data_IF_533642529291
#
_entry.id   IF_533642529291
#
_cell.length_a   1.000
_cell.length_b   1.000
_cell.length_c   1.000
_cell.angle_alpha   90.00
_cell.angle_beta   90.00
_cell.angle_gamma   90.00
#
_symmetry.space_group_name_H-M   'P 1'
#
loop_
_entity.id
_entity.type
_entity.pdbx_description
1 polymer ?
#
# COMPACT_ATOMS: atom_id res chain seq x y z
N UNK A 1 26.70 -56.34 20.17
CA UNK A 1 27.24 -55.80 19.06
C UNK A 1 25.86 -55.32 18.54
N UNK A 2 24.60 -55.20 18.91
CA UNK A 2 23.30 -55.01 17.89
C UNK A 2 23.20 -53.18 18.38
N UNK A 3 23.36 -52.98 19.76
CA UNK A 3 23.48 -51.58 20.34
C UNK A 3 24.68 -50.81 20.01
N UNK A 4 25.72 -50.90 19.50
CA UNK A 4 27.14 -50.36 19.28
C UNK A 4 26.40 -50.14 17.65
N UNK A 5 26.03 -50.93 16.83
CA UNK A 5 25.52 -50.90 15.59
C UNK A 5 24.57 -49.64 15.48
N UNK A 6 23.40 -49.89 16.07
CA UNK A 6 22.68 -48.86 16.12
C UNK A 6 22.99 -47.15 16.89
N UNK A 7 23.73 -47.46 17.15
CA UNK A 7 24.39 -46.21 17.78
C UNK A 7 25.09 -45.50 16.72
N UNK A 8 25.76 -46.27 15.75
CA UNK A 8 26.85 -45.61 14.55
C UNK A 8 25.95 -45.20 13.80
N UNK A 9 24.72 -46.20 13.38
CA UNK A 9 23.95 -45.79 12.80
C UNK A 9 23.34 -44.52 12.71
N UNK A 10 22.83 -44.07 13.98
CA UNK A 10 22.60 -43.07 13.97
C UNK A 10 23.37 -41.84 14.15
N UNK A 11 24.43 -41.77 14.76
CA UNK A 11 25.62 -40.86 14.51
C UNK A 11 25.97 -40.47 12.80
N UNK A 12 25.83 -41.48 11.91
CA UNK A 12 26.42 -41.49 10.82
C UNK A 12 24.99 -41.06 9.80
N UNK A 13 23.72 -41.13 10.42
CA UNK A 13 22.49 -40.51 9.85
C UNK A 13 22.58 -38.81 10.53
N UNK A 14 22.96 -38.76 11.41
CA UNK A 14 23.45 -37.17 11.96
C UNK A 14 24.39 -36.15 10.87
N UNK A 15 25.08 -37.06 10.06
CA UNK A 15 25.83 -36.19 9.25
C UNK A 15 25.65 -36.33 8.17
N UNK A 16 24.44 -36.22 7.35
CA UNK A 16 23.59 -35.67 6.51
C UNK A 16 22.60 -34.51 6.47
N UNK A 17 22.46 -33.83 7.56
CA UNK A 17 21.21 -32.73 7.85
C UNK A 17 21.85 -31.61 6.54
N UNK A 18 22.28 -31.58 5.57
CA UNK A 18 22.59 -30.45 5.17
C UNK A 18 21.16 -29.54 4.89
N UNK A 19 21.56 -28.64 5.08
CA UNK A 19 20.60 -27.73 5.03
C UNK A 19 20.12 -26.95 3.58
N UNK A 20 18.43 -27.44 3.81
CA UNK A 20 17.75 -27.37 2.30
C UNK A 20 18.36 -25.92 1.47
N UNK A 21 19.06 -26.30 0.57
CA UNK A 21 19.66 -25.09 -0.63
C UNK A 21 18.66 -25.15 -1.32
N UNK A 22 18.39 -23.72 -1.82
CA UNK A 22 17.89 -23.03 -2.62
C UNK A 22 18.10 -23.59 -4.10
N UNK A 23 17.73 -23.62 -5.27
CA UNK A 23 17.87 -23.95 -6.34
C UNK A 23 17.57 -22.48 -7.19
N UNK A 24 17.72 -22.53 -8.53
CA UNK A 24 17.60 -21.75 -9.80
C UNK A 24 16.16 -21.61 -9.35
N UNK A 25 16.07 -20.19 -9.41
CA UNK A 25 14.27 -19.78 -9.19
C UNK A 25 13.73 -18.93 -10.09
N UNK A 26 12.52 -19.19 -10.71
CA UNK A 26 11.95 -18.84 -12.14
C UNK A 26 10.85 -17.68 -11.06
N UNK A 27 10.59 -17.56 -9.53
CA UNK A 27 10.23 -16.54 -9.52
C UNK A 27 10.38 -15.60 -8.29
N UNK A 28 11.32 -14.58 -7.91
CA UNK A 28 12.35 -14.33 -6.98
C UNK A 28 10.97 -13.48 -6.04
N UNK A 29 9.90 -12.79 -6.47
CA UNK A 29 9.53 -12.45 -5.85
C UNK A 29 8.79 -12.85 -4.84
N UNK A 30 8.26 -14.03 -4.71
CA UNK A 30 7.90 -15.30 -3.64
C UNK A 30 9.01 -15.54 -2.69
N UNK A 31 9.98 -14.48 -2.60
CA UNK A 31 10.75 -14.83 -1.93
C UNK A 31 11.60 -13.42 -0.42
N UNK A 32 10.47 -12.96 -0.98
CA UNK A 32 10.02 -11.73 -0.34
C UNK A 32 8.92 -11.92 0.80
N UNK A 33 9.81 -11.07 2.10
CA UNK A 33 8.98 -10.61 2.88
C UNK A 33 8.40 -9.33 3.07
N UNK A 34 7.62 -8.76 2.66
CA UNK A 34 7.22 -7.09 3.05
C UNK A 34 7.21 -6.60 4.65
N UNK A 35 7.39 -7.37 5.90
CA UNK A 35 6.73 -7.61 7.15
C UNK A 35 8.28 -7.71 7.98
N UNK A 36 9.53 -8.05 6.87
CA UNK A 36 10.87 -7.90 7.53
C UNK A 36 10.94 -6.39 8.18
N UNK A 37 11.42 -6.56 8.74
CA UNK A 37 11.73 -5.18 9.86
C UNK A 37 10.26 -3.87 10.48
N UNK A 38 9.08 -4.85 10.66
CA UNK A 38 7.76 -4.44 10.76
C UNK A 38 7.56 -4.30 12.47
N UNK A 39 8.29 -5.20 12.82
CA UNK A 39 8.57 -5.44 14.50
C UNK A 39 9.23 -4.46 14.86
N UNK A 40 9.44 -3.35 14.90
CA UNK A 40 10.06 -2.19 15.70
C UNK A 40 8.99 -1.40 16.45
N UNK A 41 9.98 -0.92 17.58
CA UNK A 41 9.53 0.37 18.48
C UNK A 41 10.30 1.31 18.26
N UNK A 42 9.59 2.42 19.33
CA UNK A 42 10.44 3.97 18.82
C UNK A 42 11.70 3.54 19.50
N UNK A 43 11.58 2.92 20.75
CA UNK A 43 13.37 2.69 21.09
C UNK A 43 13.97 1.69 21.09
N UNK A 44 13.69 0.82 20.28
CA UNK A 44 14.52 0.13 19.50
C UNK A 44 14.02 -0.23 18.19
N UNK A 45 14.87 -0.26 16.82
CA UNK A 45 14.58 -0.64 15.68
C UNK A 45 15.40 -1.90 15.24
N UNK A 46 14.29 -2.71 14.73
CA UNK A 46 14.38 -4.00 13.76
C UNK A 46 14.19 -3.21 12.57
N UNK A 47 14.81 -2.28 11.88
CA UNK A 47 14.08 -1.96 10.43
C UNK A 47 13.31 -0.47 10.35
N UNK A 48 12.38 -0.48 11.44
CA UNK A 48 11.30 0.78 11.30
C UNK A 48 10.52 1.00 9.67
N UNK A 49 10.00 -0.20 9.64
CA UNK A 49 10.00 -0.64 7.87
C UNK A 49 8.10 -0.87 8.43
N UNK A 50 7.55 -0.64 7.09
CA UNK A 50 5.72 -1.02 6.53
C UNK A 50 5.77 -1.80 5.71
N UNK A 51 4.78 -3.02 5.55
CA UNK A 51 4.54 -3.70 4.19
C UNK A 51 4.41 -2.56 2.80
N UNK A 52 5.22 -2.65 2.08
CA UNK A 52 4.73 -1.41 0.90
C UNK A 52 4.25 -2.44 0.05
N UNK A 53 3.00 -1.88 -0.75
CA UNK A 53 2.22 -2.60 -1.34
C UNK A 53 2.59 -2.05 -2.52
N UNK A 54 3.25 -2.27 -3.67
CA UNK A 54 3.73 -1.50 -4.73
C UNK A 54 4.68 -2.08 -5.38
N UNK A 55 4.59 -1.21 -6.85
CA UNK A 55 5.74 -1.81 -7.84
C UNK A 55 7.08 -1.20 -7.46
N UNK A 56 7.97 -1.43 -8.23
CA UNK A 56 9.48 -0.88 -8.27
C UNK A 56 9.28 0.53 -8.19
N UNK A 57 9.77 1.25 -7.25
CA UNK A 57 10.01 2.82 -7.93
C UNK A 57 8.72 3.42 -7.77
N UNK A 58 7.40 2.63 -7.45
CA UNK A 58 5.78 2.98 -7.73
C UNK A 58 5.99 4.54 -7.12
N UNK A 59 5.02 5.55 -7.90
CA UNK A 59 4.50 6.85 -7.44
C UNK A 59 4.02 6.72 -5.72
N UNK A 60 2.88 5.78 -6.31
CA UNK A 60 2.13 6.06 -5.11
C UNK A 60 2.14 4.26 -4.20
N UNK A 61 2.59 4.09 -2.96
CA UNK A 61 2.68 2.97 -2.29
C UNK A 61 1.39 2.76 -1.41
N UNK A 62 1.04 1.45 -1.48
CA UNK A 62 -0.22 1.49 -0.17
C UNK A 62 0.74 0.44 0.64
N UNK A 63 -0.37 0.90 1.95
CA UNK A 63 0.08 -0.08 3.56
C UNK A 63 -1.38 -0.25 4.24
N UNK A 64 -1.38 -1.35 4.69
CA UNK A 64 -2.55 -1.68 5.92
C UNK A 64 -1.53 -0.86 6.74
N UNK A 65 -2.62 0.41 7.40
CA UNK A 65 -2.47 1.23 9.04
C UNK A 65 -2.85 1.04 10.02
N UNK A 66 -2.08 0.29 11.12
CA UNK A 66 -2.46 -0.04 12.31
C UNK A 66 -2.32 1.31 13.33
N UNK A 67 -1.05 2.06 13.39
CA UNK A 67 -1.17 3.56 13.78
C UNK A 67 -2.05 4.35 13.53
N UNK A 68 -2.14 5.26 14.53
CA UNK A 68 -2.98 6.81 14.44
C UNK A 68 -2.47 7.44 13.72
N UNK A 69 -3.64 8.30 12.49
CA UNK A 69 -3.70 8.84 11.89
C UNK A 69 -2.34 9.93 12.36
N UNK A 70 -1.36 10.39 11.50
CA UNK A 70 -0.33 11.12 11.83
C UNK A 70 1.06 10.28 12.28
N UNK A 71 0.72 9.35 13.06
CA UNK A 71 2.02 8.21 13.53
C UNK A 71 3.29 8.00 12.42
N UNK A 72 4.65 8.25 12.66
CA UNK A 72 5.29 7.46 11.92
C UNK A 72 5.28 5.96 12.02
N UNK A 73 5.37 5.69 12.91
CA UNK A 73 4.41 4.04 12.54
C UNK A 73 3.35 3.90 12.55
N UNK A 74 3.88 3.72 10.99
CA UNK A 74 1.81 3.64 10.15
C UNK A 74 1.85 1.91 10.43
N UNK A 75 2.57 1.05 10.45
CA UNK A 75 2.35 -0.22 10.62
C UNK A 75 3.25 -0.72 12.00
N UNK A 76 2.67 -1.84 12.37
CA UNK A 76 3.31 -2.62 13.67
C UNK A 76 3.03 -4.05 13.69
N UNK A 77 3.98 -4.67 13.55
CA UNK A 77 3.93 -6.39 13.80
C UNK A 77 2.81 -6.59 14.71
N UNK A 78 3.58 -6.05 15.94
CA UNK A 78 2.69 -6.28 17.34
C UNK A 78 1.38 -5.74 17.53
N UNK A 79 0.79 -5.17 16.69
CA UNK A 79 -0.85 -4.21 16.89
C UNK A 79 -1.52 -4.77 16.25
N UNK A 80 -2.85 -5.02 16.94
CA UNK A 80 -3.64 -6.13 16.91
C UNK A 80 -4.67 -5.59 16.09
N UNK A 81 -4.85 -4.11 15.85
CA UNK A 81 -6.07 -3.69 14.88
C UNK A 81 -5.45 -2.95 13.71
N UNK A 82 -6.04 -3.51 12.29
CA UNK A 82 -5.75 -2.23 10.93
C UNK A 82 -7.10 -1.18 11.30
N UNK A 83 -7.08 -0.58 11.09
CA UNK A 83 -7.86 0.98 10.79
C UNK A 83 -7.83 1.79 9.23
N UNK A 84 -7.21 1.14 8.14
CA UNK A 84 -7.24 1.50 6.98
C UNK A 84 -6.44 0.91 6.09
N UNK A 85 -6.23 0.93 4.90
CA UNK A 85 -5.60 0.62 4.19
C UNK A 85 -5.18 2.57 3.41
N UNK A 86 -3.90 2.38 3.69
CA UNK A 86 -3.43 3.77 3.53
C UNK A 86 -2.43 3.86 2.25
N UNK A 87 -2.52 5.04 0.98
CA UNK A 87 -2.22 5.10 0.50
C UNK A 87 -0.85 6.58 0.79
N UNK A 88 0.75 6.00 0.99
CA UNK A 88 1.83 6.48 1.21
C UNK A 88 3.04 6.91 0.49
N UNK A 89 3.45 7.86 1.54
CA UNK A 89 4.50 8.35 0.57
C UNK A 89 5.71 8.14 1.67
N UNK A 90 5.71 7.65 2.58
CA UNK A 90 6.59 8.04 4.05
C UNK A 90 7.87 7.34 3.75
N UNK A 91 8.85 7.69 3.92
CA UNK A 91 10.25 6.91 4.01
C UNK A 91 10.94 6.82 5.44
N UNK A 92 10.44 6.82 5.72
CA UNK A 92 10.59 6.51 7.55
C UNK A 92 9.97 6.95 8.41
N UNK A 93 9.57 6.41 9.68
CA UNK A 93 8.75 7.28 10.78
C UNK A 93 8.99 8.58 11.20
N UNK A 94 10.55 9.07 10.88
CA UNK A 94 10.93 10.07 11.95
C UNK A 94 10.41 11.22 10.52
N UNK A 95 10.60 11.06 9.24
CA UNK A 95 10.65 12.02 8.30
C UNK A 95 8.82 12.25 7.75
N UNK A 96 8.15 11.28 8.21
CA UNK A 96 6.70 10.91 8.01
C UNK A 96 6.28 11.22 6.88
N UNK A 97 4.55 11.43 6.94
CA UNK A 97 4.14 10.68 5.62
C UNK A 97 3.56 12.39 4.69
N UNK A 98 3.26 11.88 3.42
CA UNK A 98 3.05 13.53 2.83
C UNK A 98 1.82 12.88 1.86
N UNK A 99 0.48 13.28 1.18
CA UNK A 99 0.05 12.93 -0.05
C UNK A 99 -0.64 11.53 0.49
N UNK A 100 -1.00 11.35 1.69
CA UNK A 100 -1.64 10.41 2.11
C UNK A 100 -3.68 10.69 2.46
N UNK A 101 -3.78 9.30 2.44
CA UNK A 101 -5.36 9.04 2.22
C UNK A 101 -5.69 7.71 2.63
N UNK A 102 -6.64 7.49 3.60
CA UNK A 102 -7.19 5.94 3.46
C UNK A 102 -8.38 5.37 3.18
N UNK A 103 -8.46 4.07 2.69
CA UNK A 103 -9.74 3.58 2.56
C UNK A 103 -10.17 2.19 3.10
N UNK A 104 -11.21 2.30 3.90
CA UNK A 104 -11.89 0.86 5.22
C UNK A 104 -13.05 0.82 4.65
N UNK A 105 -13.73 -0.56 4.65
CA UNK A 105 -14.41 -0.87 4.46
C UNK A 105 -14.89 -1.45 6.41
N UNK A 106 -16.35 -1.20 6.35
CA UNK A 106 -16.65 -1.68 7.71
C UNK A 106 -18.32 -2.35 7.07
N UNK A 107 -18.58 -3.07 8.46
CA UNK A 107 -19.95 -3.31 8.79
C UNK A 107 -20.99 -3.21 9.87
N UNK A 108 -21.84 -3.04 9.64
CA UNK A 108 -23.32 -3.20 10.79
C UNK A 108 -23.81 -1.87 11.00
N UNK A 109 -22.89 -1.34 11.86
CA UNK A 109 -22.35 0.28 12.14
C UNK A 109 -21.79 0.72 11.37
N UNK A 110 -22.36 2.07 11.04
CA UNK A 110 -21.72 2.86 10.61
C UNK A 110 -20.05 3.73 11.47
N UNK A 111 -19.26 3.32 11.18
CA UNK A 111 -18.41 3.82 11.94
C UNK A 111 -17.35 4.57 10.70
N UNK A 112 -16.66 5.70 11.32
CA UNK A 112 -16.02 6.52 10.45
C UNK A 112 -14.73 7.29 11.01
N UNK A 113 -14.93 7.33 12.10
CA UNK A 113 -13.61 7.96 13.16
C UNK A 113 -12.81 7.08 13.03
N UNK A 114 -11.13 7.20 13.14
CA UNK A 114 -10.08 6.83 12.87
C UNK A 114 -10.07 5.64 13.96
N UNK A 115 -10.62 5.46 15.05
CA UNK A 115 -10.68 4.70 16.20
C UNK A 115 -11.55 3.51 16.06
N UNK A 116 -12.98 4.19 16.30
CA UNK A 116 -14.19 3.74 15.64
C UNK A 116 -14.74 2.85 14.97
N UNK A 117 -13.64 2.47 13.88
CA UNK A 117 -13.77 1.92 12.11
C UNK A 117 -12.52 1.00 13.10
N UNK A 118 -11.63 0.71 13.12
CA UNK A 118 -10.65 0.08 13.09
C UNK A 118 -10.98 -1.54 13.68
N UNK A 119 -10.68 -2.22 13.12
CA UNK A 119 -10.58 -4.08 13.12
C UNK A 119 -9.76 -4.80 13.70
N UNK A 120 -9.72 -5.53 14.60
CA UNK A 120 -9.20 -6.49 14.83
C UNK A 120 -8.74 -7.97 13.65
N UNK A 121 -7.32 -8.46 13.71
CA UNK A 121 -6.83 -8.73 12.30
C UNK A 121 -5.90 -9.79 13.20
N UNK A 122 -5.17 -10.83 12.28
CA UNK A 122 -3.82 -11.78 13.12
C UNK A 122 -3.21 -11.99 11.84
N UNK A 123 -2.01 -12.02 11.86
CA UNK A 123 -0.87 -12.46 10.53
C UNK A 123 -1.32 -13.40 10.02
N UNK A 124 -2.06 -14.43 11.12
CA UNK A 124 -2.09 -16.43 10.36
C UNK A 124 -3.74 -16.14 9.28
N UNK A 125 -4.23 -14.86 8.94
CA UNK A 125 -5.15 -14.64 8.12
C UNK A 125 -4.80 -13.22 7.60
N UNK A 126 -3.45 -13.16 7.28
CA UNK A 126 -2.62 -11.81 6.25
C UNK A 126 -1.66 -12.39 5.63
N UNK A 127 -1.80 -11.87 4.26
CA UNK A 127 -0.53 -12.33 3.22
C UNK A 127 -0.49 -10.93 2.96
N UNK A 128 1.30 -10.95 2.95
CA UNK A 128 1.89 -9.73 2.88
C UNK A 128 2.96 -9.67 1.84
N UNK A 129 2.86 -9.37 0.62
CA UNK A 129 3.54 -9.88 -0.85
C UNK A 129 3.83 -8.27 -1.27
N UNK A 130 4.36 -8.19 -2.14
CA UNK A 130 4.90 -6.27 -2.95
C UNK A 130 3.64 -6.40 -3.69
N UNK A 131 3.19 -7.49 -4.39
CA UNK A 131 2.49 -7.11 -5.54
C UNK A 131 0.81 -7.41 -5.33
N UNK A 132 0.87 -7.68 -3.90
CA UNK A 132 -0.72 -8.32 -3.37
C UNK A 132 -0.77 -8.28 -2.04
N UNK A 133 -1.62 -7.81 -1.27
CA UNK A 133 -1.73 -7.91 0.31
C UNK A 133 -3.36 -8.39 0.21
N UNK A 134 -3.48 -9.32 1.32
CA UNK A 134 -4.86 -9.61 1.99
C UNK A 134 -5.03 -9.43 3.16
N UNK A 135 -6.22 -9.14 3.87
CA UNK A 135 -6.49 -9.50 5.43
C UNK A 135 -7.87 -9.69 5.70
N UNK A 136 -7.77 -10.41 6.50
CA UNK A 136 -9.29 -11.10 7.05
C UNK A 136 -9.51 -9.71 8.25
N UNK A 137 -10.33 -8.84 8.09
CA UNK A 137 -11.05 -8.22 9.06
C UNK A 137 -12.08 -8.41 9.96
N UNK A 138 -11.49 -8.75 11.41
CA UNK A 138 -13.11 -9.85 12.03
C UNK A 138 -14.22 -9.20 12.47
N UNK A 139 -13.54 -7.74 12.88
CA UNK A 139 -15.05 -7.43 13.22
C UNK A 139 -15.97 -6.72 12.00
N UNK A 140 -14.90 -6.34 10.91
CA UNK A 140 -16.07 -6.63 9.97
C UNK A 140 -16.64 -7.73 9.11
N UNK A 141 -16.29 -8.63 9.36
CA UNK A 141 -16.45 -9.87 8.89
C UNK A 141 -16.26 -9.35 7.16
N UNK A 142 -14.70 -9.26 7.21
CA UNK A 142 -14.60 -8.73 5.62
C UNK A 142 -13.30 -9.21 5.18
N UNK A 143 -12.70 -9.82 4.06
CA UNK A 143 -11.42 -9.76 3.42
C UNK A 143 -11.17 -8.79 2.25
N UNK A 144 -10.20 -8.39 2.93
CA UNK A 144 -9.98 -6.95 1.68
C UNK A 144 -8.39 -7.42 1.62
N UNK A 145 -8.13 -7.33 -0.08
CA UNK A 145 -7.21 -7.51 -1.03
C UNK A 145 -6.93 -6.16 -1.85
N UNK A 146 -5.94 -5.85 -2.32
CA UNK A 146 -4.86 -4.92 -2.98
C UNK A 146 -3.84 -5.34 -3.74
N UNK A 147 -3.95 -4.77 -4.77
CA UNK A 147 -2.72 -4.82 -6.17
C UNK A 147 -2.63 -3.69 -6.43
N UNK A 148 -1.12 -3.46 -6.77
CA UNK A 148 -0.90 -2.06 -7.48
C UNK A 148 -1.01 -1.90 -8.60
N UNK A 149 -0.62 -0.78 -8.99
CA UNK A 149 0.48 -0.03 -10.30
C UNK A 149 1.14 0.77 -9.83
N UNK A 150 1.91 2.07 -10.48
CA UNK A 150 2.97 2.56 -10.10
C UNK A 150 1.94 4.09 -10.09
N UNK A 151 0.73 4.35 -10.21
CA UNK A 151 0.13 5.44 -9.67
C UNK A 151 -1.30 4.94 -9.33
N UNK A 152 -1.94 3.59 -9.67
CA UNK A 152 -3.39 2.98 -9.32
C UNK A 152 -3.37 1.92 -8.43
N UNK A 153 -4.39 1.60 -7.66
CA UNK A 153 -4.05 0.15 -6.93
C UNK A 153 -5.93 -0.47 -7.57
N UNK A 154 -6.26 -1.38 -7.40
CA UNK A 154 -7.81 -1.97 -7.09
C UNK A 154 -7.69 -2.61 -6.24
N UNK A 155 -8.90 -2.64 -5.21
CA UNK A 155 -9.18 -3.32 -3.91
C UNK A 155 -10.40 -4.11 -4.55
N UNK A 156 -10.07 -5.02 -3.68
CA UNK A 156 -11.44 -5.99 -3.25
C UNK A 156 -11.70 -6.48 -2.31
N UNK A 157 -13.18 -5.64 -1.63
CA UNK A 157 -13.35 -6.35 -0.43
C UNK A 157 -14.87 -7.26 -0.69
N UNK A 158 -14.63 -8.63 0.14
CA UNK A 158 -15.30 -9.43 0.27
C UNK A 158 -16.26 -9.17 1.36
N UNK A 159 -17.62 -9.12 1.51
CA UNK A 159 -18.13 -8.41 2.39
C UNK A 159 -19.35 -9.91 2.54
N UNK A 160 -19.51 -9.94 3.55
CA UNK A 160 -20.63 -11.36 3.97
C UNK A 160 -22.06 -10.77 3.63
N UNK A 161 -22.99 -11.59 4.09
CA UNK A 161 -24.49 -10.86 3.85
C UNK A 161 -24.81 -10.22 4.82
N UNK A 162 -25.27 -8.83 3.93
CA UNK A 162 -25.90 -7.74 5.12
C UNK A 162 -26.20 -6.79 4.07
N UNK A 163 -27.50 -6.12 5.26
CA UNK A 163 -27.65 -4.60 4.43
C UNK A 163 -26.70 -3.24 5.03
N UNK A 164 -25.79 -3.63 5.84
CA UNK A 164 -24.87 -2.81 6.21
C UNK A 164 -23.35 -2.83 5.79
N UNK A 165 -23.31 -3.16 4.65
CA UNK A 165 -21.47 -2.66 4.10
C UNK A 165 -21.66 -1.30 3.41
N UNK A 166 -20.06 -1.21 4.10
CA UNK A 166 -19.80 0.37 4.18
C UNK A 166 -18.27 0.72 3.83
N UNK A 167 -18.00 1.19 2.74
CA UNK A 167 -16.50 2.07 2.56
C UNK A 167 -16.34 3.54 3.29
N UNK A 168 -15.25 3.56 3.94
CA UNK A 168 -14.82 4.75 4.49
C UNK A 168 -13.73 5.12 3.50
N UNK A 169 -13.58 6.29 3.09
CA UNK A 169 -12.30 7.02 2.28
C UNK A 169 -12.07 8.40 3.60
N UNK A 170 -11.08 8.11 3.97
CA UNK A 170 -10.41 8.66 4.94
C UNK A 170 -9.72 10.14 4.14
N UNK A 171 -9.54 11.51 3.64
CA UNK A 171 -9.10 12.25 3.45
C UNK A 171 -7.62 12.83 4.40
N UNK A 172 -7.78 12.44 5.42
CA UNK A 172 -6.29 12.70 6.44
C UNK A 172 -7.09 14.51 6.53
N UNK A 173 -6.22 14.77 8.36
CA UNK A 173 -6.26 16.15 8.41
C UNK A 173 -5.36 17.07 7.89
N UNK A 174 -5.33 18.56 8.30
CA UNK A 174 -4.44 19.68 7.78
C UNK A 174 -5.10 19.92 6.48
N UNK A 175 -6.40 19.96 6.14
CA UNK A 175 -6.82 20.49 5.28
C UNK A 175 -7.42 19.61 4.20
N UNK A 176 -8.20 18.81 4.05
CA UNK A 176 -9.03 18.29 2.67
C UNK A 176 -9.96 18.74 2.62
N UNK A 177 -10.64 17.59 1.21
CA UNK A 177 -11.77 17.52 0.26
C UNK A 177 -12.27 16.57 0.00
N UNK A 178 -13.45 16.22 -0.05
CA UNK A 178 -14.10 15.59 -0.67
C UNK A 178 -14.95 15.46 -1.29
N UNK A 179 -15.69 14.54 -2.11
CA UNK A 179 -17.12 14.74 -3.24
C UNK A 179 -17.35 13.32 -3.70
N UNK A 180 -18.85 13.20 -3.35
CA UNK A 180 -19.31 11.76 -3.96
C UNK A 180 -19.95 11.71 -4.65
N UNK A 181 -19.86 11.42 -6.20
CA UNK A 181 -20.75 11.55 -6.91
C UNK A 181 -20.95 9.76 -7.50
N UNK A 182 -22.92 9.64 -6.94
CA UNK A 182 -23.08 8.51 -7.17
C UNK A 182 -23.64 7.71 -8.34
N UNK A 183 -23.88 8.68 -9.45
CA UNK A 183 -24.34 8.54 -10.49
C UNK A 183 -22.95 8.31 -11.68
N UNK A 184 -21.47 8.11 -11.08
CA UNK A 184 -20.88 7.49 -11.25
C UNK A 184 -19.70 6.70 -10.95
N UNK A 185 -20.85 5.93 -9.92
CA UNK A 185 -19.75 5.29 -8.75
C UNK A 185 -18.69 5.44 -7.81
N UNK A 186 -18.60 7.05 -7.86
CA UNK A 186 -17.28 7.87 -7.66
C UNK A 186 -17.18 8.29 -6.61
N UNK A 187 -15.80 8.38 -5.95
CA UNK A 187 -15.79 9.31 -4.71
C UNK A 187 -14.57 10.29 -5.41
N UNK A 188 -14.19 11.57 -5.30
CA UNK A 188 -13.28 12.36 -5.55
C UNK A 188 -12.94 13.05 -4.70
N UNK A 189 -11.29 13.22 -4.22
CA UNK A 189 -10.89 14.60 -3.01
C UNK A 189 -9.63 14.07 -3.42
N UNK A 190 -9.35 15.53 -2.01
CA UNK A 190 -7.74 15.99 -2.06
C UNK A 190 -7.16 16.11 -0.69
N UNK A 191 -5.70 15.50 -0.59
CA UNK A 191 -5.37 15.81 0.52
C UNK A 191 -4.17 16.77 0.60
N UNK A 192 -3.88 17.52 1.76
CA UNK A 192 -2.54 18.37 1.64
C UNK A 192 -2.18 18.25 3.07
N UNK A 193 -2.04 17.33 3.81
CA UNK A 193 -1.16 17.14 4.45
C UNK A 193 0.25 16.74 4.31
N UNK A 194 1.07 17.04 4.97
CA UNK A 194 2.29 16.46 4.90
C UNK A 194 3.00 17.05 6.21
N UNK A 195 4.49 16.53 6.53
CA UNK A 195 5.14 16.11 8.05
C UNK A 195 6.12 17.04 7.82
N UNK A 196 6.83 16.91 6.93
CA UNK A 196 8.23 17.43 6.84
C UNK A 196 8.66 19.08 5.59
N UNK A 197 9.16 19.97 5.73
CA UNK A 197 10.04 20.23 4.56
C UNK A 197 9.05 21.51 4.06
N UNK A 198 9.35 23.10 3.59
CA UNK A 198 8.38 24.01 3.16
C UNK A 198 7.82 23.42 2.19
N UNK A 199 6.50 22.86 1.59
CA UNK A 199 5.99 22.56 0.22
C UNK A 199 5.40 23.70 -0.03
N UNK A 200 4.84 24.37 -1.24
CA UNK A 200 4.61 25.15 -1.73
C UNK A 200 2.92 25.34 -1.00
N UNK A 201 2.53 26.22 -1.05
CA UNK A 201 1.12 26.34 -0.55
C UNK A 201 -0.16 25.69 -1.22
N UNK A 202 -0.17 25.22 -2.77
CA UNK A 202 -0.53 24.61 -3.49
C UNK A 202 -0.39 23.30 -3.29
N UNK A 203 0.03 22.52 -2.58
CA UNK A 203 0.14 21.13 -2.58
C UNK A 203 -0.70 20.22 -2.06
N UNK A 204 -0.45 19.22 -3.43
CA UNK A 204 -2.44 18.51 -2.49
C UNK A 204 -1.76 17.06 -3.52
N UNK A 205 -2.85 16.30 -3.22
CA UNK A 205 -2.39 14.88 -3.76
C UNK A 205 -4.43 14.75 -4.39
N UNK A 206 -4.50 14.18 -5.47
CA UNK A 206 -5.96 14.92 -5.97
C UNK A 206 -5.93 12.93 -5.71
N UNK A 207 -7.16 12.58 -5.56
CA UNK A 207 -7.36 10.87 -5.47
C UNK A 207 -8.72 10.79 -6.40
N UNK A 208 -9.32 9.45 -6.75
CA UNK A 208 -9.93 9.20 -7.39
C UNK A 208 -10.29 7.70 -6.90
N UNK A 209 -11.43 7.73 -6.81
CA UNK A 209 -11.91 6.39 -6.33
C UNK A 209 -13.07 5.33 -7.20
N UNK A 210 -13.23 4.99 -7.69
CA UNK A 210 -14.65 4.10 -8.57
C UNK A 210 -14.86 2.64 -8.31
N UNK A 211 -16.10 2.87 -7.90
CA UNK A 211 -16.69 1.50 -7.80
C UNK A 211 -17.56 0.40 -8.18
N UNK A 212 -17.49 -0.77 -8.59
CA UNK A 212 -18.11 -1.28 -9.25
C UNK A 212 -19.17 -1.54 -8.54
N UNK A 213 -20.10 -1.15 -7.51
CA UNK A 213 -21.36 -1.35 -7.56
C UNK A 213 -21.82 0.15 -6.75
N UNK A 214 -23.62 0.32 -7.10
CA UNK A 214 -24.06 1.36 -7.11
C UNK A 214 -23.85 1.60 -5.45
N UNK A 215 -24.27 3.05 -4.92
CA UNK A 215 -24.42 3.08 -3.80
C UNK A 215 -26.01 3.57 -3.16
N UNK A 216 -26.30 2.44 -1.85
CA UNK A 216 -27.60 2.76 -1.50
C UNK A 216 -27.73 3.78 -0.53
N UNK A 217 -25.86 4.16 0.18
CA UNK A 217 -25.75 5.06 0.98
C UNK A 217 -24.60 5.98 0.59
N UNK A 218 -24.96 7.74 0.80
CA UNK A 218 -23.54 8.73 0.31
C UNK A 218 -23.70 9.61 1.53
N UNK A 219 -22.72 9.44 2.06
CA UNK A 219 -22.58 10.77 3.04
C UNK A 219 -21.13 11.25 3.46
N UNK A 220 -20.84 12.44 3.57
CA UNK A 220 -19.54 13.15 4.08
C UNK A 220 -19.32 12.94 5.37
N UNK A 221 -18.25 13.71 5.74
CA UNK A 221 -18.45 13.58 7.48
C UNK A 221 -16.87 14.47 7.46
N UNK A 222 -17.45 15.42 8.54
CA UNK A 222 -16.52 16.69 9.15
C UNK A 222 -15.77 16.26 10.66
N UNK A 223 -14.19 16.24 10.16
CA UNK A 223 -14.13 15.70 12.07
C UNK A 223 -14.82 14.47 12.17
N UNK A 224 -15.81 14.97 13.66
CA UNK A 224 -16.70 13.75 14.69
C UNK A 224 -18.37 13.95 14.05
N UNK A 225 -18.34 14.61 12.91
CA UNK A 225 -19.88 14.75 12.57
C UNK A 225 -20.01 14.35 11.35
N UNK A 226 -20.97 13.57 10.97
CA UNK A 226 -21.70 13.02 10.12
C UNK A 226 -22.17 13.96 9.23
N UNK A 227 -22.20 14.14 8.12
CA UNK A 227 -22.80 15.53 6.92
C UNK A 227 -23.79 14.18 6.20
N UNK A 228 -25.31 14.65 6.48
CA UNK A 228 -26.52 13.74 5.76
C UNK A 228 -26.67 14.18 4.55
N UNK A 229 -26.12 15.31 3.90
CA UNK A 229 -27.09 16.28 3.05
C UNK A 229 -26.27 16.31 2.09
N UNK A 230 -24.68 16.94 1.97
CA UNK A 230 -23.74 17.46 1.67
C UNK A 230 -23.23 16.24 0.81
N UNK A 231 -22.87 15.96 -0.55
CA UNK A 231 -21.84 14.81 -1.06
C UNK A 231 -20.73 15.56 -1.40
N UNK A 232 -20.60 16.88 -0.86
CA UNK A 232 -19.21 17.57 -1.02
C UNK A 232 -19.26 18.39 0.04
N UNK A 233 -17.54 18.25 0.34
CA UNK A 233 -17.16 19.00 1.92
C UNK A 233 -15.60 19.51 1.77
N UNK A 234 -15.53 20.27 1.96
CA UNK A 234 -14.12 21.15 2.49
C UNK A 234 -13.94 21.14 3.98
N UNK A 235 -13.04 21.39 4.65
CA UNK A 235 -12.74 20.79 6.19
C UNK A 235 -11.35 20.53 6.55
N UNK A 236 -10.80 20.85 7.84
CA UNK A 236 -9.73 20.97 8.21
C UNK A 236 -9.45 19.14 7.90
N UNK A 237 -10.31 18.02 8.16
CA UNK A 237 -10.63 16.78 8.07
C UNK A 237 -11.86 16.37 7.63
N UNK A 238 -12.03 15.88 6.34
CA UNK A 238 -13.36 15.39 5.77
C UNK A 238 -12.89 13.91 4.60
N UNK A 239 -13.78 13.16 5.27
CA UNK A 239 -14.11 11.84 3.75
C UNK A 239 -15.80 11.91 3.95
N UNK A 240 -15.55 10.60 3.06
CA UNK A 240 -16.97 9.94 2.80
C UNK A 240 -17.17 8.58 3.43
N UNK A 241 -18.13 8.33 3.24
CA UNK A 241 -18.70 6.91 3.17
C UNK A 241 -20.11 6.80 2.60
N UNK A 242 -19.91 4.91 2.14
CA UNK A 242 -20.85 4.93 1.04
C UNK A 242 -21.56 3.76 1.76
N UNK A 243 -22.33 3.07 1.16
CA UNK A 243 -23.20 1.72 1.57
C UNK A 243 -23.69 0.99 0.65
N UNK A 244 -23.52 -0.30 0.71
CA UNK A 244 -24.27 -1.15 -0.18
C UNK A 244 -25.27 -2.36 0.78
N UNK A 245 -25.86 -3.11 -0.13
CA UNK A 245 -26.19 -4.20 0.40
C UNK A 245 -25.63 -5.53 -0.18
N UNK A 246 -25.09 -6.59 0.49
CA UNK A 246 -24.10 -7.81 0.01
C UNK A 246 -24.77 -8.76 0.29
N UNK A 247 -24.57 -9.70 -0.77
CA UNK A 247 -25.04 -11.60 -0.27
C UNK A 247 -23.76 -11.62 -0.31
N UNK A 248 -23.68 -12.92 0.35
CA UNK A 248 -22.69 -13.75 1.61
C UNK A 248 -21.30 -14.26 0.27
N UNK A 249 -20.20 -13.05 0.52
CA UNK A 249 -18.79 -13.66 -0.11
C UNK A 249 -19.16 -12.62 -1.31
N UNK A 250 -19.97 -11.70 -1.39
CA UNK A 250 -20.01 -10.73 -2.46
C UNK A 250 -18.59 -9.83 -2.66
N UNK A 251 -18.41 -9.86 -3.92
CA UNK A 251 -16.93 -8.24 -4.20
C UNK A 251 -17.39 -7.32 -4.56
N UNK A 252 -17.01 -6.90 -3.92
CA UNK A 252 -17.14 -4.86 -4.14
C UNK A 252 -15.28 -4.57 -4.56
N UNK A 253 -15.90 -4.17 -6.20
CA UNK A 253 -13.96 -3.31 -6.31
C UNK A 253 -14.39 -1.76 -6.36
N UNK A 254 -12.94 -1.72 -5.81
CA UNK A 254 -12.78 -0.58 -5.80
C UNK A 254 -11.39 0.14 -6.92
N UNK A 255 -11.68 0.89 -8.12
CA UNK A 255 -10.53 1.25 -8.87
C UNK A 255 -9.88 2.69 -7.90
N UNK A 256 -8.82 2.63 -7.67
CA UNK A 256 -8.25 4.33 -7.29
C UNK A 256 -6.91 4.66 -7.78
N UNK A 257 -6.46 6.12 -8.03
CA UNK A 257 -5.36 6.55 -8.17
C UNK A 257 -5.53 7.63 -7.38
N UNK A 258 -4.01 8.18 -7.59
CA UNK A 258 -4.04 9.61 -6.96
C UNK A 258 -2.70 10.38 -7.90
N UNK A 259 -2.57 11.67 -8.37
CA UNK A 259 -2.20 12.58 -9.19
C UNK A 259 -1.40 13.83 -7.88
N UNK A 260 -0.63 14.56 -8.13
CA UNK A 260 -0.02 15.54 -7.19
C UNK A 260 0.25 16.83 -8.77
N UNK A 261 -1.12 16.73 -9.44
CA UNK A 261 -1.15 17.97 -10.37
C UNK A 261 -3.08 17.94 -10.49
N UNK A 262 -3.90 16.79 -10.47
CA UNK A 262 -5.49 17.15 -10.91
C UNK A 262 -6.02 15.68 -10.59
N UNK A 263 -7.33 16.13 -10.74
CA UNK A 263 -8.20 15.08 -10.54
C UNK A 263 -8.28 14.49 -11.90
N UNK A 264 -8.15 15.48 -13.06
CA UNK A 264 -8.38 15.00 -14.21
C UNK A 264 -6.91 14.05 -14.76
N UNK A 265 -5.39 14.83 -14.10
CA UNK A 265 -4.34 13.54 -13.76
C UNK A 265 -4.36 12.14 -13.72
N UNK A 266 -5.13 12.22 -12.13
CA UNK A 266 -5.14 11.27 -11.79
C UNK A 266 -6.52 9.73 -12.51
N UNK A 267 -7.31 10.38 -13.36
CA UNK A 267 -8.03 9.98 -13.93
C UNK A 267 -7.59 9.17 -15.44
N UNK A 268 -6.61 9.96 -15.54
CA UNK A 268 -5.97 9.67 -16.89
C UNK A 268 -4.54 8.35 -16.38
N UNK A 269 -4.26 8.95 -15.11
CA UNK A 269 -3.07 7.70 -14.50
C UNK A 269 -4.48 6.33 -14.45
N UNK A 270 -5.55 6.51 -13.81
CA UNK A 270 -6.23 5.40 -13.75
C UNK A 270 -6.54 4.90 -14.73
N UNK A 271 -6.83 5.12 -15.77
CA UNK A 271 -7.68 5.02 -17.20
C UNK A 271 -6.59 4.54 -17.48
N UNK A 272 -5.08 4.83 -17.85
CA UNK A 272 -3.67 4.43 -18.55
C UNK A 272 -3.56 2.94 -18.03
N UNK A 273 -3.49 3.02 -16.43
CA UNK A 273 -2.31 1.71 -16.10
C UNK A 273 -3.32 1.07 -15.90
N UNK A 274 -4.60 1.01 -15.04
CA UNK A 274 -5.72 -0.10 -15.13
C UNK A 274 -6.72 -0.66 -16.10
N UNK A 275 -6.56 0.70 -17.11
CA UNK A 275 -7.50 -0.01 -18.24
C UNK A 275 -8.60 -0.66 -18.61
N UNK A 276 -8.53 -1.94 -19.07
CA UNK A 276 -9.40 -2.93 -18.73
C UNK A 276 -9.12 -4.00 -17.51
N UNK A 277 -8.06 -4.29 -17.27
CA UNK A 277 -7.81 -5.22 -16.41
C UNK A 277 -8.97 -5.29 -14.90
N UNK A 278 -8.92 -6.52 -14.69
CA UNK A 278 -9.57 -6.84 -13.42
C UNK A 278 -8.34 -6.79 -12.59
N UNK A 279 -8.96 -7.53 -10.95
CA UNK A 279 -8.05 -7.24 -10.53
C UNK A 279 -6.85 -8.63 -10.14
N UNK A 280 -7.17 -9.83 -10.85
CA UNK A 280 -6.32 -11.14 -10.56
C UNK A 280 -5.10 -10.53 -12.38
N UNK A 281 -5.68 -9.69 -13.28
CA UNK A 281 -4.73 -9.20 -14.39
C UNK A 281 -4.15 -8.20 -13.53
N UNK A 282 -4.60 -7.25 -12.84
CA UNK A 282 -3.58 -5.94 -12.47
C UNK A 282 -2.34 -6.95 -11.23
N UNK A 283 -2.63 -7.95 -10.68
CA UNK A 283 -1.73 -8.66 -9.49
C UNK A 283 -1.08 -9.17 -10.18
N UNK A 284 -1.86 -9.68 -11.37
CA UNK A 284 -0.73 -10.79 -12.13
C UNK A 284 0.45 -9.80 -12.84
N UNK A 285 0.30 -8.71 -13.89
CA UNK A 285 0.79 -7.26 -14.44
C UNK A 285 1.96 -7.38 -13.11
N UNK A 286 1.64 -6.87 -11.52
CA UNK A 286 2.33 -6.17 -10.52
C UNK A 286 3.46 -7.47 -10.55
N UNK A 287 3.00 -8.77 -10.34
CA UNK A 287 3.81 -9.77 -9.95
C UNK A 287 5.00 -10.03 -10.87
N UNK A 288 4.90 -9.93 -12.57
CA UNK A 288 5.41 -10.07 -13.54
C UNK A 288 6.90 -8.83 -13.60
N UNK A 289 5.98 -7.47 -12.99
CA UNK A 289 6.81 -6.14 -13.03
C UNK A 289 8.58 -6.60 -11.86
N UNK A 290 7.67 -7.33 -10.71
CA UNK A 290 8.99 -8.14 -10.12
C UNK A 290 10.09 -8.85 -10.45
N UNK A 291 8.84 -9.30 -10.58
CA UNK A 291 9.75 -10.88 -11.11
C UNK A 291 10.42 -10.12 -12.33
N UNK A 292 10.50 -9.34 -13.29
CA UNK A 292 11.65 -9.17 -14.27
C UNK A 292 12.59 -8.33 -13.57
N UNK A 293 11.93 -7.50 -12.70
CA UNK A 293 13.48 -6.37 -11.87
C UNK A 293 14.28 -7.02 -10.87
N UNK A 294 13.41 -8.04 -10.26
CA UNK A 294 14.50 -8.79 -9.19
C UNK A 294 15.51 -10.11 -10.35
N UNK A 295 14.99 -10.37 -11.42
CA UNK A 295 15.56 -11.52 -11.83
C UNK A 295 16.55 -10.38 -12.50
N UNK A 296 17.23 -9.51 -12.73
CA UNK A 296 18.28 -8.91 -13.37
C UNK A 296 19.23 -9.20 -11.86
N UNK A 297 19.38 -10.08 -10.73
CA UNK A 297 20.21 -10.64 -9.85
C UNK A 297 19.70 -12.35 -9.45
N UNK A 298 20.18 -13.56 -10.27
CA UNK A 298 20.18 -14.69 -9.64
C UNK A 298 21.03 -14.90 -8.93
N UNK A 299 20.59 -15.80 -7.78
CA UNK A 299 21.18 -16.34 -6.65
C UNK A 299 20.98 -18.07 -6.34
N UNK A 300 21.78 -18.68 -6.07
CA UNK A 300 21.23 -20.24 -6.03
C UNK A 300 22.39 -21.18 -4.57
N UNK A 301 22.19 -21.92 -4.42
CA UNK A 301 22.93 -22.60 -3.52
C UNK A 301 23.05 -22.07 -2.04
N UNK A 302 22.12 -20.85 -1.47
CA UNK A 302 22.18 -20.47 -0.67
C UNK A 302 20.70 -21.23 0.34
N UNK A 303 20.41 -21.01 2.00
CA UNK A 303 20.07 -21.69 2.51
C UNK A 303 18.44 -20.56 2.43
N UNK A 304 17.15 -21.40 2.28
CA UNK A 304 15.87 -20.93 2.68
C UNK A 304 16.12 -19.32 3.07
N UNK A 305 16.46 -18.91 4.51
CA UNK A 305 16.65 -17.79 5.03
C UNK A 305 17.69 -16.56 4.21
N UNK A 306 18.64 -17.25 3.83
CA UNK A 306 19.98 -16.55 2.85
C UNK A 306 18.94 -15.98 1.59
N UNK A 307 18.35 -16.66 1.12
CA UNK A 307 17.23 -16.35 0.03
C UNK A 307 16.41 -15.42 0.05
N UNK A 308 15.44 -15.47 1.27
CA UNK A 308 14.33 -14.63 1.63
C UNK A 308 14.64 -13.18 2.35
N UNK A 309 16.11 -13.29 3.09
CA UNK A 309 16.69 -11.69 3.42
C UNK A 309 17.20 -11.33 2.27
N UNK A 310 17.51 -12.02 1.14
CA UNK A 310 18.48 -11.66 -0.31
C UNK A 310 17.27 -11.31 -0.83
N UNK A 311 16.65 -11.32 -1.46
CA UNK A 311 15.51 -10.60 -1.78
C UNK A 311 15.13 -9.63 -1.33
N UNK A 312 14.29 -9.98 0.12
CA UNK A 312 13.56 -8.96 0.62
C UNK A 312 14.76 -7.85 1.11
N UNK A 313 15.81 -8.16 1.30
CA UNK A 313 16.86 -6.40 1.58
C UNK A 313 16.44 -5.75 -0.29
N UNK A 314 16.67 -6.83 -1.81
CA UNK A 314 16.88 -5.94 -2.54
C UNK A 314 15.46 -5.26 -2.82
N UNK A 315 14.28 -6.07 -2.58
CA UNK A 315 13.24 -5.26 -2.74
C UNK A 315 13.07 -4.15 -1.78
N UNK A 316 13.38 -3.71 -0.98
CA UNK A 316 13.69 -2.53 0.13
C UNK A 316 14.15 -1.65 -0.67
N UNK A 317 15.38 -1.92 -1.55
CA UNK A 317 16.38 -1.24 -2.37
C UNK A 317 15.63 -0.71 -4.08
N UNK A 318 14.15 -0.90 -3.71
CA UNK A 318 13.59 -0.51 -4.95
C UNK A 318 12.16 0.37 -5.21
N UNK A 319 12.17 0.86 -4.01
CA UNK A 319 11.18 2.06 -3.63
C UNK A 319 11.66 3.41 -3.54
N UNK A 320 12.77 3.65 -2.93
CA UNK A 320 12.87 5.14 -2.81
C UNK A 320 14.87 5.18 -3.59
N UNK A 321 14.21 6.47 -4.45
CA UNK A 321 13.57 7.23 -4.32
C UNK A 321 12.61 6.76 -5.00
N UNK A 322 11.82 7.34 -5.16
CA UNK A 322 9.98 6.82 -5.81
C UNK A 322 10.11 7.81 -6.90
N UNK A 323 9.02 7.36 -7.90
CA UNK A 323 8.71 8.60 -8.88
C UNK A 323 7.73 9.42 -8.54
N UNK A 324 7.96 10.94 -8.83
CA UNK A 324 7.11 11.75 -8.74
C UNK A 324 6.45 12.34 -9.94
N UNK A 325 7.04 11.75 -11.18
CA UNK A 325 6.49 12.86 -12.49
C UNK A 325 5.39 11.37 -12.69
N UNK A 326 4.19 12.20 -13.97
CA UNK A 326 3.28 11.48 -14.06
C UNK A 326 3.54 11.56 -15.42
N UNK A 327 2.51 11.02 -16.03
CA UNK A 327 2.55 11.04 -18.21
C UNK A 327 0.76 11.99 -18.47
N UNK A 328 1.17 12.68 -18.30
CA UNK A 328 -0.06 13.80 -19.30
C UNK A 328 -1.02 13.12 -20.36
N UNK A 329 -1.82 13.68 -21.02
CA UNK A 329 -3.06 13.49 -21.72
C UNK A 329 -1.77 13.14 -23.47
N UNK A 330 -0.93 13.97 -23.23
CA UNK A 330 -0.45 13.83 -24.61
C UNK A 330 0.52 12.86 -24.34
N UNK A 331 0.87 11.96 -23.60
CA UNK A 331 2.18 11.02 -23.45
C UNK A 331 3.61 11.70 -22.99
N UNK A 332 3.18 13.11 -22.36
CA UNK A 332 4.68 13.77 -21.90
C UNK A 332 4.67 12.80 -20.52
N UNK A 333 6.04 12.95 -20.12
CA UNK A 333 6.47 13.08 -18.82
C UNK A 333 6.59 14.28 -18.24
N UNK A 334 6.01 14.67 -17.28
CA UNK A 334 5.71 16.06 -16.29
C UNK A 334 5.44 15.60 -15.17
N UNK A 335 5.62 16.40 -14.01
CA UNK A 335 5.84 16.54 -12.47
C UNK A 335 5.36 17.86 -12.07
N UNK A 336 4.86 18.01 -11.32
CA UNK A 336 4.61 19.20 -9.97
C UNK A 336 5.41 19.34 -9.24
N UNK A 337 6.37 20.41 -9.28
CA UNK A 337 7.49 20.73 -8.26
C UNK A 337 7.37 20.57 -6.79
N UNK A 338 7.90 20.05 -5.88
CA UNK A 338 7.44 20.11 -4.77
C UNK A 338 8.24 21.43 -3.95
N UNK A 339 9.28 21.70 -5.28
CA UNK A 339 10.34 23.20 -4.78
C UNK A 339 9.94 24.55 -5.42
N UNK A 340 8.61 24.60 -6.25
CA UNK A 340 8.70 25.79 -6.19
C UNK A 340 6.65 25.89 -6.88
N UNK A 341 6.39 24.85 -6.96
CA UNK A 341 4.32 24.54 -7.00
C UNK A 341 3.89 24.61 -8.53
N UNK A 342 4.86 24.63 -9.56
CA UNK A 342 4.22 24.60 -10.75
C UNK A 342 4.37 23.13 -11.65
N UNK A 343 3.94 22.83 -12.40
CA UNK A 343 3.95 21.77 -13.14
C UNK A 343 5.06 22.21 -14.13
N UNK A 344 6.05 21.31 -14.66
CA UNK A 344 6.89 21.02 -15.34
C UNK A 344 6.98 19.87 -16.10
N UNK A 345 7.58 20.09 -17.79
CA UNK A 345 8.09 18.47 -18.54
C UNK A 345 9.24 17.83 -17.53
N UNK A 346 9.50 16.79 -17.51
CA UNK A 346 10.93 15.97 -17.20
C UNK A 346 10.00 15.24 -15.93
N UNK A 347 11.69 14.17 -15.60
CA UNK A 347 11.43 13.32 -14.65
C UNK A 347 11.19 14.08 -13.08
N UNK A 348 10.93 13.61 -12.32
CA UNK A 348 10.85 13.86 -10.91
C UNK A 348 11.43 12.74 -10.05
N UNK A 349 11.73 12.69 -9.05
CA UNK A 349 11.73 11.84 -7.50
C UNK A 349 12.04 12.31 -6.61
N UNK A 350 11.45 11.67 -5.71
CA UNK A 350 11.16 12.12 -4.13
C UNK A 350 11.31 10.86 -3.75
N UNK A 351 11.49 10.96 -1.41
CA UNK A 351 11.47 10.19 -0.92
C UNK A 351 12.43 9.54 -0.13
N UNK A 352 14.36 10.23 -0.55
CA UNK A 352 14.97 9.85 -0.10
C UNK A 352 16.47 10.75 0.99
N UNK A 353 16.93 10.30 1.46
CA UNK A 353 17.63 11.31 2.26
C UNK A 353 19.65 10.91 1.71
N UNK A 354 20.01 11.46 1.11
CA UNK A 354 21.71 11.19 0.29
C UNK A 354 22.35 11.08 1.40
N UNK A 355 22.32 11.24 2.80
CA UNK A 355 23.44 11.16 3.68
C UNK A 355 23.42 9.64 3.86
N UNK A 356 22.48 8.87 4.02
CA UNK A 356 22.16 7.29 3.54
C UNK A 356 22.61 6.62 2.22
N UNK A 357 21.57 7.35 1.47
CA UNK A 357 21.52 6.48 0.19
C UNK A 357 22.96 6.53 -0.99
N UNK A 358 23.81 7.57 -1.16
CA UNK A 358 25.07 7.69 -1.54
C UNK A 358 26.24 6.76 -1.37
N UNK A 359 26.21 5.97 -0.18
CA UNK A 359 26.79 4.77 0.60
C UNK A 359 27.06 3.59 -0.33
N UNK A 360 26.18 3.18 -1.01
CA UNK A 360 25.33 1.68 -1.40
C UNK A 360 24.29 1.78 -2.32
N UNK A 361 22.79 2.59 -1.80
CA UNK A 361 21.90 2.52 -2.55
C UNK A 361 22.17 3.15 -4.21
N UNK A 362 22.82 4.11 -4.16
CA UNK A 362 22.79 4.85 -5.71
C UNK A 362 23.56 4.05 -6.13
N UNK A 363 25.14 3.49 -5.76
CA UNK A 363 26.03 2.95 -6.53
C UNK A 363 25.30 1.75 -6.89
N UNK A 364 24.83 1.17 -5.84
CA UNK A 364 23.99 -0.18 -6.36
C UNK A 364 22.78 0.11 -7.94
N UNK A 365 22.70 1.25 -8.05
CA UNK A 365 20.97 1.57 -8.42
C UNK A 365 22.11 1.65 -9.91
N UNK A 366 23.20 2.27 -9.89
CA UNK A 366 24.07 2.31 -11.27
C UNK A 366 24.52 1.10 -11.98
N UNK A 367 24.96 0.15 -11.22
CA UNK A 367 25.30 -1.18 -11.73
C UNK A 367 24.33 -1.22 -11.91
N UNK A 368 23.08 -2.04 -11.52
CA UNK A 368 22.21 -3.24 -11.95
C UNK A 368 20.69 -2.42 -12.48
N UNK A 369 20.70 -0.85 -12.51
CA UNK A 369 19.09 -0.13 -12.60
C UNK A 369 19.34 0.98 -13.45
#
# INVERSE_FOLDING_TARGET
MIKKLFTIALVLAGFNLSAQTVGKLTDPVEWINPLMGTQSKPDLSNGNTYPAIGVPWGMNLWTPQTGKMGHGWAYQYDADKIRGFKQTHQPSPWMNDYGAFAIMPVTGKLKFTDDDRASWFTHKAEVSKPYYYSVYLADANVTTEITPTERAAQFRFTFPQTDSAFVVVDALNKGSYIKIIPSERKIIGYTSKYARGPLPSNFKNYFVVIFDKDFTIAKTWSGNKLNNTDLELQSDHTGAVIGFKTKNGEKVHARVASSFISFEQAEISLKRELANDNFDATKAKAKAIWNKTLSKIAIEGGTVDQTRTFYSSLYRTLFFPNKLYEIDANNKIVHWSPYNGKILPGYMFAGTGFWDTFRALYPFLNLVY
#
